data_IF_457931959230
#
_entry.id   IF_457931959230
#
_cell.length_a   1.000
_cell.length_b   1.000
_cell.length_c   1.000
_cell.angle_alpha   90.00
_cell.angle_beta   90.00
_cell.angle_gamma   90.00
#
_symmetry.space_group_name_H-M   'P 1'
#
loop_
_entity.id
_entity.type
_entity.pdbx_description
1 polymer ?
#
# COMPACT_ATOMS: atom_id res chain seq x y z
N UNK A 1 34.21 -16.01 -10.27
CA UNK A 1 34.86 -14.46 -11.32
C UNK A 1 34.54 -13.36 -10.33
N UNK A 2 35.89 -12.50 -10.01
CA UNK A 2 36.11 -11.33 -9.54
C UNK A 2 35.13 -10.12 -10.52
N UNK A 3 33.90 -9.85 -9.93
CA UNK A 3 33.47 -8.32 -10.19
C UNK A 3 34.61 -7.47 -10.79
N UNK A 4 34.79 -6.81 -11.56
CA UNK A 4 35.61 -5.85 -12.24
C UNK A 4 34.50 -4.33 -11.99
N UNK A 5 34.51 -3.81 -11.58
CA UNK A 5 33.59 -2.66 -10.91
C UNK A 5 33.32 -1.57 -11.75
N UNK A 6 34.54 -1.21 -12.29
CA UNK A 6 34.79 0.00 -13.44
C UNK A 6 35.70 -0.82 -14.88
N UNK A 7 35.28 -0.57 -15.94
CA UNK A 7 35.77 -1.31 -17.19
C UNK A 7 37.30 -1.17 -17.43
N UNK A 8 37.87 -0.34 -16.67
CA UNK A 8 39.05 0.24 -16.84
C UNK A 8 40.10 0.20 -16.22
N UNK A 9 39.25 -0.80 -14.73
CA UNK A 9 40.51 -1.69 -13.74
C UNK A 9 41.31 -2.81 -14.08
N UNK A 10 42.39 -2.61 -14.22
CA UNK A 10 43.51 -3.32 -14.59
C UNK A 10 43.90 -4.44 -13.64
N UNK A 11 43.42 -4.92 -12.50
CA UNK A 11 43.18 -5.29 -11.22
C UNK A 11 42.03 -6.64 -11.02
N UNK A 12 41.37 -7.56 -11.21
CA UNK A 12 40.95 -8.14 -10.43
C UNK A 12 40.93 -8.81 -9.34
N UNK A 13 39.79 -9.18 -8.16
CA UNK A 13 40.06 -9.80 -6.74
C UNK A 13 40.71 -10.61 -6.92
N UNK A 14 41.16 -11.54 -7.87
CA UNK A 14 41.94 -12.50 -7.89
C UNK A 14 43.96 -12.28 -7.82
N UNK A 15 43.74 -11.37 -9.22
CA UNK A 15 45.19 -10.37 -8.89
C UNK A 15 45.68 -9.89 -7.65
N UNK A 16 44.33 -9.08 -7.03
CA UNK A 16 44.54 -8.49 -5.77
C UNK A 16 44.97 -9.24 -4.51
N UNK A 17 44.43 -10.54 -4.50
CA UNK A 17 44.69 -11.79 -3.74
C UNK A 17 46.07 -12.20 -3.65
N UNK A 18 46.51 -12.34 -5.28
CA UNK A 18 47.85 -13.01 -5.51
C UNK A 18 48.90 -11.66 -4.79
N UNK A 19 48.78 -10.55 -5.05
CA UNK A 19 50.03 -9.52 -4.60
C UNK A 19 49.41 -9.79 -3.21
N UNK A 20 48.56 -9.71 -2.24
CA UNK A 20 48.71 -9.85 -0.87
C UNK A 20 49.28 -11.36 -0.47
N UNK A 21 49.14 -11.92 -0.58
CA UNK A 21 49.87 -13.58 -0.38
C UNK A 21 51.06 -13.69 -0.84
N UNK A 22 51.39 -12.54 -2.03
CA UNK A 22 53.27 -13.14 -2.43
C UNK A 22 54.45 -12.52 -1.58
N UNK A 23 55.39 -13.02 -1.64
CA UNK A 23 56.77 -12.89 -0.84
C UNK A 23 57.20 -12.06 -2.03
N UNK A 24 57.12 -11.78 -3.38
CA UNK A 24 58.03 -11.74 -4.08
C UNK A 24 58.18 -9.96 -4.16
N UNK A 25 58.99 -9.05 -4.74
CA UNK A 25 59.20 -8.00 -4.72
C UNK A 25 58.62 -6.84 -5.51
N UNK A 26 57.85 -6.15 -5.12
CA UNK A 26 56.93 -4.64 -5.94
C UNK A 26 57.16 -4.70 -7.52
N UNK A 27 58.63 -4.97 -7.68
CA UNK A 27 58.95 -4.73 -9.18
C UNK A 27 58.82 -5.84 -9.81
N UNK A 28 58.94 -7.00 -9.25
CA UNK A 28 58.72 -8.30 -9.78
C UNK A 28 57.10 -9.21 -9.97
N UNK A 29 56.40 -8.15 -8.77
CA UNK A 29 54.99 -8.25 -9.20
C UNK A 29 54.20 -7.64 -10.24
N UNK A 30 54.38 -6.00 -10.44
CA UNK A 30 54.28 -4.84 -11.53
C UNK A 30 54.90 -5.72 -12.85
N UNK A 31 55.58 -6.31 -12.93
CA UNK A 31 55.94 -6.80 -14.08
C UNK A 31 55.11 -8.20 -14.55
N UNK A 32 54.84 -8.63 -13.86
CA UNK A 32 54.85 -10.04 -13.51
C UNK A 32 52.66 -9.57 -14.27
N UNK A 33 52.13 -8.63 -13.22
CA UNK A 33 51.12 -8.72 -13.80
C UNK A 33 50.68 -7.26 -14.44
N UNK A 34 51.44 -6.75 -15.43
CA UNK A 34 51.25 -5.61 -16.12
C UNK A 34 50.99 -4.20 -15.66
N UNK A 35 50.94 -4.36 -14.30
CA UNK A 35 50.83 -2.80 -13.67
C UNK A 35 51.94 -2.15 -13.03
N UNK A 36 51.99 -0.97 -12.40
CA UNK A 36 52.42 -0.13 -11.66
C UNK A 36 52.65 -0.32 -10.19
N UNK A 37 53.86 -0.39 -9.87
CA UNK A 37 54.71 -0.80 -9.11
C UNK A 37 54.03 -0.16 -7.62
N UNK A 38 53.51 1.44 -7.88
CA UNK A 38 52.64 1.77 -6.80
C UNK A 38 51.41 1.03 -6.94
N UNK A 39 50.70 0.36 -7.71
CA UNK A 39 49.18 -0.39 -7.79
C UNK A 39 49.84 -1.08 -6.74
N UNK A 40 50.75 -2.14 -7.09
CA UNK A 40 51.61 -3.67 -5.88
C UNK A 40 51.59 -2.89 -4.50
N UNK A 41 52.01 -2.24 -4.33
CA UNK A 41 52.29 -1.57 -3.22
C UNK A 41 50.94 -1.24 -2.32
N UNK A 42 50.07 -0.57 -2.73
CA UNK A 42 48.65 -0.28 -2.53
C UNK A 42 47.90 -1.46 -2.38
N UNK A 43 47.97 -2.40 -2.90
CA UNK A 43 47.31 -3.84 -2.77
C UNK A 43 48.05 -4.29 -1.84
N UNK A 44 49.03 -4.32 -1.37
CA UNK A 44 50.31 -5.21 -0.20
C UNK A 44 49.38 -4.48 1.12
N UNK A 45 49.76 -3.50 1.11
CA UNK A 45 49.05 -2.74 2.28
C UNK A 45 47.58 -2.53 2.60
N UNK A 46 46.91 -3.50 2.05
CA UNK A 46 45.54 -3.51 2.26
C UNK A 46 45.11 -4.20 2.99
N UNK A 47 44.18 -4.94 3.63
CA UNK A 47 44.09 -5.56 4.36
C UNK A 47 42.73 -6.86 3.66
N UNK A 48 42.00 -5.78 2.47
CA UNK A 48 40.74 -6.38 1.62
C UNK A 48 41.18 -6.29 0.30
N UNK A 49 40.58 -7.00 -0.32
CA UNK A 49 40.51 -7.39 -1.59
C UNK A 49 39.64 -6.49 -2.72
N UNK A 50 38.55 -5.60 -1.70
CA UNK A 50 37.48 -4.94 -2.28
C UNK A 50 37.60 -3.48 -2.79
N UNK A 51 36.64 -3.26 -3.84
CA UNK A 51 37.38 -1.62 -3.83
C UNK A 51 36.43 -1.11 -2.96
N UNK A 52 36.89 -0.02 -2.53
CA UNK A 52 36.62 1.44 -1.50
C UNK A 52 35.47 2.45 -2.04
N UNK A 53 34.13 2.41 -1.27
CA UNK A 53 33.31 3.25 -1.90
C UNK A 53 34.10 4.50 -2.09
N UNK A 54 33.37 4.51 -3.60
CA UNK A 54 34.20 5.72 -4.45
C UNK A 54 33.42 7.36 -3.66
N UNK A 55 32.36 7.41 -3.78
CA UNK A 55 31.09 8.44 -3.06
C UNK A 55 31.81 9.27 -2.02
N UNK A 56 30.82 10.35 -1.46
CA UNK A 56 31.35 11.20 -0.25
C UNK A 56 31.11 10.39 0.93
N UNK A 57 32.08 10.48 1.98
CA UNK A 57 31.75 10.04 3.19
C UNK A 57 30.52 10.30 3.87
N UNK A 58 29.87 11.41 3.76
CA UNK A 58 28.86 12.17 4.08
C UNK A 58 28.25 12.31 2.87
N UNK A 59 27.05 11.80 2.07
CA UNK A 59 26.52 12.48 1.19
C UNK A 59 25.39 13.55 1.72
N UNK A 60 25.40 14.67 1.23
CA UNK A 60 24.40 15.40 1.35
C UNK A 60 23.65 15.93 0.66
N UNK A 61 22.18 16.40 0.02
CA UNK A 61 21.44 16.58 -0.45
C UNK A 61 21.89 17.71 -1.52
N UNK A 62 22.06 17.66 -2.84
CA UNK A 62 22.18 18.95 -3.93
C UNK A 62 20.33 19.67 -4.29
N UNK A 63 19.73 19.02 -4.01
CA UNK A 63 18.19 19.33 -4.70
C UNK A 63 17.61 19.99 -3.34
N UNK A 64 17.51 18.68 -2.22
CA UNK A 64 16.54 19.44 -1.08
C UNK A 64 17.41 20.04 -0.19
N UNK A 65 17.05 21.76 0.85
CA UNK A 65 17.85 22.31 1.57
C UNK A 65 17.71 21.18 2.85
N UNK A 66 17.99 21.89 3.83
CA UNK A 66 18.02 21.00 5.41
C UNK A 66 16.58 20.69 5.72
N UNK A 67 15.66 21.60 6.03
CA UNK A 67 14.21 21.92 5.92
C UNK A 67 13.67 21.37 5.60
N UNK A 68 13.71 21.33 4.13
CA UNK A 68 13.05 20.29 3.29
C UNK A 68 13.41 18.73 3.92
N UNK A 69 14.48 18.94 3.81
CA UNK A 69 15.03 17.14 4.00
C UNK A 69 14.20 16.57 5.77
N UNK A 70 14.01 17.49 6.80
CA UNK A 70 13.58 17.35 7.90
C UNK A 70 12.45 17.39 7.68
N UNK A 71 11.49 18.23 6.95
CA UNK A 71 9.93 17.48 6.01
C UNK A 71 9.83 16.65 6.03
N UNK A 72 10.40 15.83 4.53
CA UNK A 72 10.09 14.77 4.28
C UNK A 72 10.70 13.25 5.30
N UNK A 73 11.82 14.02 5.96
CA UNK A 73 11.80 12.78 7.20
C UNK A 73 10.78 12.58 8.38
N UNK A 74 10.57 13.79 8.52
CA UNK A 74 9.51 13.47 9.60
C UNK A 74 7.84 13.04 9.10
N UNK A 75 7.54 13.30 7.68
CA UNK A 75 6.46 13.13 7.12
C UNK A 75 6.87 11.93 6.95
N UNK A 76 7.69 10.90 6.98
CA UNK A 76 8.09 9.70 6.42
C UNK A 76 7.67 8.83 7.70
N UNK A 77 8.46 8.98 8.84
CA UNK A 77 8.28 8.35 10.05
C UNK A 77 7.05 8.16 10.69
N UNK A 78 6.12 9.74 10.38
CA UNK A 78 4.90 9.52 11.16
C UNK A 78 4.02 8.56 10.33
N UNK A 79 3.51 8.73 9.09
CA UNK A 79 3.12 8.50 8.46
C UNK A 79 3.06 7.22 7.40
N UNK A 80 4.60 6.65 7.86
CA UNK A 80 4.88 5.30 7.02
C UNK A 80 4.18 5.22 5.87
N UNK A 81 4.19 6.09 4.56
CA UNK A 81 3.24 5.63 3.92
C UNK A 81 4.27 5.67 2.44
N UNK A 82 4.06 4.37 1.65
CA UNK A 82 5.16 4.33 0.42
C UNK A 82 5.60 5.25 -0.11
N UNK A 83 6.76 5.23 -0.91
CA UNK A 83 7.48 6.33 -1.72
C UNK A 83 7.00 7.21 -2.68
N UNK A 84 6.11 6.94 -3.73
CA UNK A 84 5.09 7.27 -4.34
C UNK A 84 4.06 8.15 -3.07
N UNK A 85 3.44 7.68 -2.44
CA UNK A 85 2.31 8.22 -1.71
C UNK A 85 3.04 9.54 -1.13
N UNK A 86 4.47 9.32 -0.48
CA UNK A 86 4.86 10.96 -0.11
C UNK A 86 5.14 11.98 -0.82
N UNK A 87 5.86 11.18 -2.05
CA UNK A 87 6.00 12.12 -3.40
C UNK A 87 4.92 12.98 -3.36
N UNK A 88 3.55 12.50 -3.93
CA UNK A 88 2.70 12.95 -3.99
C UNK A 88 1.94 14.07 -2.86
N UNK A 89 1.84 13.46 -1.81
CA UNK A 89 1.58 14.54 -0.81
C UNK A 89 2.34 15.68 -0.27
N UNK A 90 3.82 15.29 -0.94
CA UNK A 90 4.76 16.12 -0.47
C UNK A 90 5.12 17.56 -1.52
N UNK A 91 4.80 16.91 -2.70
CA UNK A 91 5.02 17.54 -3.78
C UNK A 91 4.00 19.32 -3.71
N UNK A 92 3.11 19.71 -3.50
CA UNK A 92 2.64 20.84 -3.35
C UNK A 92 3.55 22.14 -2.39
N UNK A 93 4.12 21.05 -1.31
CA UNK A 93 4.57 22.17 -0.11
C UNK A 93 6.18 22.12 -1.14
N UNK A 94 6.49 20.73 -1.46
CA UNK A 94 8.01 20.76 -2.71
C UNK A 94 8.05 20.83 -3.81
N UNK A 95 7.48 21.84 -4.16
CA UNK A 95 7.16 21.50 -5.50
C UNK A 95 8.17 20.77 -6.81
N UNK A 96 8.96 21.25 -6.26
CA UNK A 96 10.85 20.42 -7.14
C UNK A 96 11.10 18.67 -6.30
N UNK A 97 10.14 18.38 -5.28
CA UNK A 97 10.69 17.25 -5.30
C UNK A 97 10.32 16.17 -6.15
N UNK A 98 11.24 15.32 -6.30
CA UNK A 98 11.49 14.61 -7.50
C UNK A 98 11.36 13.20 -6.75
N UNK A 99 10.54 12.03 -7.08
CA UNK A 99 11.04 10.79 -6.76
C UNK A 99 12.65 10.47 -6.32
N UNK A 100 13.63 10.34 -7.48
CA UNK A 100 14.66 10.26 -7.15
C UNK A 100 15.18 11.00 -6.16
N UNK A 101 15.10 12.10 -6.15
CA UNK A 101 15.27 12.90 -4.49
C UNK A 101 15.01 13.02 -3.60
N UNK A 102 13.90 12.34 -3.24
CA UNK A 102 13.27 11.58 -2.22
C UNK A 102 13.85 10.40 -1.57
N UNK A 103 13.77 9.51 -2.82
CA UNK A 103 14.31 8.33 -2.59
C UNK A 103 15.88 7.83 -1.70
N UNK A 104 16.72 9.35 -2.13
CA UNK A 104 17.97 9.24 -2.10
C UNK A 104 18.18 10.02 -0.17
N UNK A 105 17.18 11.15 -0.06
CA UNK A 105 17.11 11.61 1.09
C UNK A 105 16.62 10.62 2.06
N UNK A 106 15.55 9.48 1.63
CA UNK A 106 14.63 8.32 2.64
C UNK A 106 16.15 7.64 3.04
N UNK A 107 16.55 7.50 1.86
CA UNK A 107 18.16 6.23 2.24
C UNK A 107 19.02 6.75 2.72
N UNK A 108 19.92 8.08 2.93
CA UNK A 108 20.35 8.27 3.74
C UNK A 108 20.18 8.40 5.06
N UNK A 109 19.31 8.71 5.36
CA UNK A 109 18.67 8.37 6.61
C UNK A 109 18.09 7.08 7.37
N UNK A 110 18.28 6.36 6.69
CA UNK A 110 17.96 4.83 6.69
C UNK A 110 16.56 4.55 6.81
N UNK A 111 15.50 5.36 6.62
CA UNK A 111 14.41 5.22 6.43
C UNK A 111 13.36 5.11 4.78
N UNK A 112 14.27 4.24 4.05
CA UNK A 112 13.66 4.43 2.66
C UNK A 112 13.21 3.36 2.52
N UNK A 113 13.14 1.94 3.19
CA UNK A 113 12.53 0.68 3.35
C UNK A 113 10.88 1.11 4.30
N UNK A 114 10.05 0.44 4.31
CA UNK A 114 8.91 0.23 5.28
C UNK A 114 9.71 -1.08 6.30
N UNK A 115 9.00 -1.15 7.45
CA UNK A 115 9.13 -2.15 8.41
C UNK A 115 8.45 -3.18 7.47
N UNK A 116 9.38 -4.54 7.82
CA UNK A 116 8.80 -5.66 7.07
C UNK A 116 7.08 -6.09 7.74
N UNK A 117 6.57 -5.99 6.96
CA UNK A 117 5.31 -6.76 7.34
C UNK A 117 5.76 -7.90 6.47
N UNK A 118 5.58 -9.34 7.05
CA UNK A 118 5.81 -10.71 6.36
C UNK A 118 4.73 -10.90 5.35
N UNK A 119 4.97 -10.93 4.04
CA UNK A 119 4.04 -10.14 3.21
C UNK A 119 4.54 -11.68 2.31
N UNK A 120 4.00 -12.46 1.16
CA UNK A 120 4.23 -13.54 0.85
C UNK A 120 4.29 -13.13 -0.70
N UNK A 121 5.68 -12.62 -1.13
CA UNK A 121 5.27 -12.09 -2.35
C UNK A 121 4.33 -13.04 -3.94
N UNK A 122 2.99 -12.86 -3.70
CA UNK A 122 2.40 -13.25 -5.22
C UNK A 122 2.93 -12.40 -6.33
N UNK A 123 2.70 -13.05 -7.32
CA UNK A 123 3.17 -12.41 -8.73
C UNK A 123 2.04 -11.47 -9.23
N UNK A 124 2.82 -10.38 -9.64
CA UNK A 124 1.60 -8.84 -10.04
C UNK A 124 1.19 -9.69 -11.47
N UNK A 125 -0.07 -10.16 -11.05
CA UNK A 125 -1.33 -9.66 -12.31
C UNK A 125 -2.14 -9.01 -12.67
N UNK A 126 -2.23 -8.68 -13.47
CA UNK A 126 -2.99 -7.41 -14.24
C UNK A 126 -4.12 -7.90 -13.83
N UNK A 127 -5.14 -6.86 -12.96
CA UNK A 127 -6.46 -6.91 -12.98
C UNK A 127 -6.87 -6.84 -13.74
N UNK A 128 -8.30 -6.95 -13.89
CA UNK A 128 -9.22 -6.36 -15.00
C UNK A 128 -9.93 -5.34 -14.93
N UNK A 129 -9.45 -4.04 -16.04
CA UNK A 129 -10.42 -3.01 -15.50
C UNK A 129 -11.90 -3.05 -15.62
N UNK A 130 -12.58 -2.52 -14.33
CA UNK A 130 -14.40 -2.25 -14.00
C UNK A 130 -14.30 -1.10 -13.90
N UNK A 131 -15.53 -0.47 -14.18
CA UNK A 131 -15.75 0.99 -13.84
C UNK A 131 -16.33 1.08 -12.68
N UNK A 132 -16.36 2.21 -12.16
CA UNK A 132 -16.79 2.53 -10.42
C UNK A 132 -18.22 2.49 -10.30
N UNK A 133 -18.18 1.76 -9.03
CA UNK A 133 -19.46 0.74 -8.42
C UNK A 133 -18.93 -0.56 -8.16
N UNK A 134 -17.92 -1.02 -8.24
CA UNK A 134 -18.00 -2.57 -8.18
C UNK A 134 -17.24 -2.57 -7.12
N UNK A 135 -17.60 -2.79 -5.79
CA UNK A 135 -17.31 -2.97 -4.39
C UNK A 135 -16.62 -4.44 -3.54
N UNK A 136 -15.47 -4.63 -3.28
CA UNK A 136 -15.44 -5.79 -2.39
C UNK A 136 -15.56 -5.71 -1.32
N UNK A 137 -16.34 -6.21 -0.27
CA UNK A 137 -16.74 -6.12 1.31
C UNK A 137 -16.04 -7.53 2.41
N UNK A 138 -15.77 -7.08 2.98
CA UNK A 138 -15.06 -8.20 4.09
C UNK A 138 -15.10 -7.90 5.44
N UNK A 139 -15.19 -8.78 6.67
CA UNK A 139 -15.46 -8.62 7.98
C UNK A 139 -14.25 -8.82 8.61
N UNK A 140 -13.38 -8.14 9.60
CA UNK A 140 -12.31 -8.14 10.15
C UNK A 140 -12.38 -8.30 11.25
N UNK A 141 -11.79 -9.20 12.41
CA UNK A 141 -11.84 -8.73 13.93
C UNK A 141 -11.26 -8.01 14.44
N UNK A 142 -11.63 -7.09 15.27
CA UNK A 142 -10.59 -6.28 16.32
C UNK A 142 -10.77 -6.45 17.50
N UNK A 143 -9.98 -5.88 18.86
CA UNK A 143 -10.47 -5.76 19.66
C UNK A 143 -9.82 -4.79 20.50
N UNK A 144 -10.46 -4.01 21.65
CA UNK A 144 -10.34 -3.02 22.38
C UNK A 144 -10.40 -3.76 24.04
N UNK A 145 -10.10 -2.83 25.04
CA UNK A 145 -10.21 -3.36 26.26
C UNK A 145 -11.91 -3.85 26.60
N UNK A 146 -12.88 -2.97 26.02
CA UNK A 146 -14.22 -3.39 26.37
C UNK A 146 -14.54 -4.66 25.62
N UNK A 147 -13.68 -5.72 24.42
CA UNK A 147 -13.74 -6.39 23.99
C UNK A 147 -13.89 -6.64 22.68
N UNK A 148 -14.79 -7.46 21.61
CA UNK A 148 -14.29 -7.80 20.59
C UNK A 148 -15.35 -7.16 19.53
N UNK A 149 -14.60 -6.43 18.56
CA UNK A 149 -15.52 -5.63 17.77
C UNK A 149 -15.67 -6.29 15.95
N UNK A 150 -16.26 -6.45 15.18
CA UNK A 150 -16.48 -6.89 13.68
C UNK A 150 -15.88 -5.41 12.73
N UNK A 151 -14.87 -5.54 12.32
CA UNK A 151 -15.02 -4.47 11.11
C UNK A 151 -15.17 -4.94 9.96
N UNK A 152 -16.31 -4.48 9.26
CA UNK A 152 -16.79 -4.32 8.31
C UNK A 152 -16.46 -3.51 7.24
N UNK A 153 -15.38 -3.61 5.87
CA UNK A 153 -14.91 -3.10 5.23
C UNK A 153 -15.24 -3.23 3.73
N UNK A 154 -15.84 -2.18 3.04
CA UNK A 154 -16.06 -2.22 2.04
C UNK A 154 -15.02 -1.32 1.00
N UNK A 155 -14.56 -1.57 -0.16
CA UNK A 155 -13.31 -0.63 -0.89
C UNK A 155 -13.98 -1.20 -2.47
N UNK A 156 -14.02 -0.15 -3.28
CA UNK A 156 -13.99 0.01 -4.36
C UNK A 156 -13.36 0.09 -5.04
N UNK A 157 -13.10 -1.06 -6.07
CA UNK A 157 -12.07 -1.59 -6.93
C UNK A 157 -11.59 -0.90 -7.67
N UNK A 158 -12.38 0.16 -7.84
CA UNK A 158 -11.55 1.30 -9.65
C UNK A 158 -11.00 2.67 -8.53
N UNK A 159 -12.00 3.32 -8.20
CA UNK A 159 -11.68 4.36 -7.41
C UNK A 159 -10.98 4.19 -6.19
N UNK A 160 -11.03 2.89 -5.26
CA UNK A 160 -10.13 2.92 -4.36
C UNK A 160 -10.89 3.82 -2.91
N UNK A 161 -11.97 4.06 -2.93
CA UNK A 161 -12.73 4.73 -1.96
C UNK A 161 -12.76 3.30 -0.79
N UNK A 162 -13.10 3.87 0.51
CA UNK A 162 -13.13 3.01 1.44
C UNK A 162 -14.35 3.55 2.41
N UNK A 163 -15.27 2.17 2.15
CA UNK A 163 -16.85 2.21 3.73
C UNK A 163 -16.40 1.40 4.75
N UNK A 164 -16.45 2.42 6.03
CA UNK A 164 -16.11 1.15 7.00
C UNK A 164 -17.38 1.49 8.21
N UNK A 165 -17.03 0.58 8.84
CA UNK A 165 -18.74 0.55 10.18
C UNK A 165 -18.00 -0.61 11.10
N UNK A 166 -18.22 -0.19 12.53
CA UNK A 166 -17.39 -0.97 13.69
C UNK A 166 -19.22 -1.67 14.43
N UNK A 167 -19.05 -2.60 14.73
CA UNK A 167 -20.39 -3.67 14.63
C UNK A 167 -19.91 -4.14 15.75
N UNK A 168 -20.82 -5.28 17.10
CA UNK A 168 -20.42 -5.84 17.50
C UNK A 168 -20.76 -7.22 17.62
N UNK A 169 -21.42 -7.65 16.94
CA UNK A 169 -22.34 -8.75 15.82
C UNK A 169 -21.60 -9.13 14.54
N UNK A 170 -21.20 -9.71 13.57
CA UNK A 170 -21.32 -10.40 12.44
C UNK A 170 -22.55 -11.01 11.98
N UNK A 171 -23.69 -10.73 11.85
CA UNK A 171 -24.88 -11.59 11.71
C UNK A 171 -25.73 -10.91 10.25
N UNK A 172 -26.26 -11.71 9.40
CA UNK A 172 -27.49 -11.17 8.55
C UNK A 172 -28.05 -9.84 8.29
N UNK A 173 -28.34 -9.40 9.65
CA UNK A 173 -28.91 -8.41 9.71
C UNK A 173 -28.44 -6.93 9.67
N UNK A 174 -27.07 -7.23 10.38
CA UNK A 174 -25.83 -6.16 10.14
C UNK A 174 -25.03 -6.17 8.77
N UNK A 175 -25.04 -6.85 8.44
CA UNK A 175 -24.17 -7.31 7.23
C UNK A 175 -25.46 -6.10 5.74
N UNK A 176 -26.60 -6.93 5.83
CA UNK A 176 -27.65 -5.83 5.06
C UNK A 176 -27.50 -4.69 5.57
N UNK A 177 -28.03 -3.85 6.74
CA UNK A 177 -27.97 -2.68 7.28
C UNK A 177 -26.30 -2.05 6.66
N UNK A 178 -25.01 -2.64 6.54
CA UNK A 178 -23.92 -2.29 6.07
C UNK A 178 -24.11 -2.22 4.50
N UNK A 179 -24.34 -2.62 3.83
CA UNK A 179 -24.97 -2.51 2.64
C UNK A 179 -25.63 -1.36 1.90
N UNK A 180 -26.79 -1.08 2.80
CA UNK A 180 -28.13 -0.54 2.67
C UNK A 180 -27.16 0.93 2.89
N UNK A 181 -26.52 0.96 4.22
CA UNK A 181 -25.28 2.32 4.79
C UNK A 181 -24.17 2.85 3.35
N UNK A 182 -23.73 1.68 3.15
CA UNK A 182 -22.53 2.07 1.98
C UNK A 182 -23.27 2.33 0.64
N UNK A 183 -24.76 2.30 -0.14
CA UNK A 183 -25.36 2.78 -1.25
C UNK A 183 -26.05 3.56 -0.65
N UNK A 184 -26.42 4.22 0.41
CA UNK A 184 -26.01 5.47 1.02
C UNK A 184 -25.38 6.53 0.71
N UNK A 185 -24.05 6.35 1.29
CA UNK A 185 -22.44 6.78 1.51
C UNK A 185 -21.78 7.28 -0.07
N UNK A 186 -22.21 6.69 -1.10
CA UNK A 186 -21.43 6.73 -2.33
C UNK A 186 -22.42 7.80 -3.11
N UNK A 187 -21.90 8.50 -4.39
CA UNK A 187 -22.41 9.55 -5.21
C UNK A 187 -23.00 8.79 -6.46
N UNK A 188 -22.39 7.41 -6.38
CA UNK A 188 -22.86 6.46 -7.77
C UNK A 188 -23.72 5.22 -7.26
N UNK A 189 -23.99 4.97 -8.43
CA UNK A 189 -24.57 3.10 -8.28
C UNK A 189 -23.35 2.34 -8.19
N UNK A 190 -24.01 1.45 -7.26
CA UNK A 190 -23.34 0.16 -7.03
C UNK A 190 -23.51 -0.78 -8.55
N UNK A 191 -22.99 -1.37 -9.10
CA UNK A 191 -23.14 -2.35 -10.06
C UNK A 191 -22.83 -3.89 -9.48
N UNK A 192 -21.99 -4.23 -8.76
CA UNK A 192 -21.49 -5.64 -8.33
C UNK A 192 -20.45 -5.30 -7.23
N UNK A 193 -21.44 -6.18 -6.11
CA UNK A 193 -20.78 -6.50 -4.99
C UNK A 193 -19.93 -7.60 -5.01
N UNK A 194 -18.41 -8.24 -4.26
CA UNK A 194 -18.20 -9.33 -4.00
C UNK A 194 -17.91 -9.52 -2.22
N UNK A 195 -18.42 -10.84 -2.10
CA UNK A 195 -18.33 -10.69 -0.64
C UNK A 195 -17.41 -12.26 -0.65
N UNK A 196 -16.91 -12.76 0.63
CA UNK A 196 -16.78 -14.63 0.88
C UNK A 196 -18.20 -14.76 0.99
N UNK A 197 -17.66 -16.07 1.21
CA UNK A 197 -18.98 -17.13 1.22
C UNK A 197 -19.44 -17.64 2.90
N UNK A 198 -19.08 -16.21 3.86
CA UNK A 198 -19.61 -16.30 5.19
C UNK A 198 -21.49 -16.18 5.15
N UNK A 199 -21.79 -16.95 6.20
CA UNK A 199 -23.25 -17.31 6.57
C UNK A 199 -23.73 -15.62 6.46
N UNK A 200 -23.02 -14.57 7.03
CA UNK A 200 -23.39 -13.21 6.88
C UNK A 200 -23.68 -12.58 5.21
N UNK A 201 -23.54 -13.04 4.26
CA UNK A 201 -23.29 -12.88 3.02
C UNK A 201 -24.42 -13.76 2.12
N UNK A 202 -23.97 -14.85 2.42
CA UNK A 202 -24.75 -15.99 2.01
C UNK A 202 -25.18 -17.61 2.78
N UNK A 203 -25.91 -18.14 1.86
CA UNK A 203 -26.29 -19.09 2.60
C UNK A 203 -25.11 -20.06 2.16
N UNK A 204 -25.19 -21.14 3.46
CA UNK A 204 -24.55 -22.23 3.30
C UNK A 204 -24.60 -23.08 2.36
N UNK A 205 -23.55 -23.75 1.31
CA UNK A 205 -23.38 -24.54 0.46
C UNK A 205 -24.79 -25.87 0.68
N UNK A 206 -25.16 -26.66 1.53
CA UNK A 206 -26.08 -27.30 1.90
C UNK A 206 -27.41 -27.14 1.86
N UNK A 207 -27.16 -25.65 1.92
CA UNK A 207 -28.74 -24.68 2.14
C UNK A 207 -29.02 -24.36 0.72
N UNK A 208 -27.88 -24.12 -0.29
CA UNK A 208 -28.20 -23.11 -1.54
C UNK A 208 -29.28 -23.79 -2.37
N UNK A 209 -29.14 -25.85 -2.30
CA UNK A 209 -29.70 -26.47 -3.46
C UNK A 209 -30.69 -27.39 -2.37
N UNK A 210 -31.23 -27.21 -1.30
CA UNK A 210 -32.53 -27.59 -0.95
C UNK A 210 -33.43 -27.62 -1.52
N UNK A 211 -34.65 -28.31 -1.31
CA UNK A 211 -36.19 -27.77 -2.06
C UNK A 211 -36.54 -26.88 -1.53
N UNK A 212 -35.74 -26.33 -0.01
CA UNK A 212 -36.65 -24.83 0.07
C UNK A 212 -35.65 -23.47 -0.39
N UNK A 213 -35.09 -23.95 -0.78
CA UNK A 213 -34.44 -22.78 -1.10
C UNK A 213 -34.93 -22.10 -2.63
N UNK A 214 -36.15 -22.16 -2.65
CA UNK A 214 -36.02 -21.28 -3.90
C UNK A 214 -37.31 -20.80 -3.28
N UNK A 215 -37.48 -20.42 -1.65
CA UNK A 215 -38.38 -19.70 -0.83
C UNK A 215 -37.85 -19.12 -0.11
N UNK A 216 -36.28 -19.51 -0.11
CA UNK A 216 -35.41 -18.14 1.08
C UNK A 216 -34.57 -17.57 0.21
N UNK A 217 -34.65 -16.95 -0.06
CA UNK A 217 -33.57 -15.38 -0.37
C UNK A 217 -33.00 -14.85 0.52
N UNK A 218 -31.54 -14.72 0.93
CA UNK A 218 -30.69 -14.11 1.75
C UNK A 218 -31.12 -12.97 1.97
N UNK A 219 -30.92 -12.32 3.01
CA UNK A 219 -31.64 -11.00 2.93
C UNK A 219 -30.42 -9.82 2.33
N UNK A 220 -29.22 -9.97 2.23
CA UNK A 220 -27.71 -9.31 1.69
C UNK A 220 -28.54 -9.25 -0.41
N UNK A 221 -28.74 -10.42 -1.24
CA UNK A 221 -29.62 -10.60 -2.09
C UNK A 221 -30.36 -9.88 -2.17
N UNK A 222 -31.46 -10.04 -1.10
CA UNK A 222 -32.75 -9.29 -1.27
C UNK A 222 -32.12 -8.07 -1.76
N UNK A 223 -31.81 -7.01 -0.91
CA UNK A 223 -31.10 -5.77 -0.92
C UNK A 223 -30.37 -5.29 -2.39
N UNK A 224 -29.61 -6.49 -2.76
CA UNK A 224 -28.64 -6.42 -3.74
C UNK A 224 -29.62 -6.64 -5.22
N UNK A 225 -30.72 -7.47 -5.03
CA UNK A 225 -31.59 -6.84 -5.85
C UNK A 225 -32.70 -6.03 -6.04
N UNK A 226 -32.60 -5.46 -5.32
CA UNK A 226 -33.96 -4.29 -4.91
C UNK A 226 -33.29 -3.40 -5.55
N UNK A 227 -31.55 -3.51 -5.25
CA UNK A 227 -30.90 -2.12 -5.85
C UNK A 227 -30.55 -2.37 -7.02
N UNK A 228 -30.39 -3.18 -8.14
CA UNK A 228 -29.74 -3.90 -9.07
C UNK A 228 -28.53 -4.32 -9.21
N UNK A 229 -28.07 -4.50 -7.83
CA UNK A 229 -26.49 -4.81 -7.63
C UNK A 229 -26.33 -6.26 -8.13
N UNK A 230 -25.48 -6.58 -8.86
CA UNK A 230 -24.72 -8.12 -9.07
C UNK A 230 -23.89 -8.31 -7.50
N UNK A 231 -24.29 -9.58 -6.70
CA UNK A 231 -23.83 -10.24 -5.61
C UNK A 231 -22.91 -11.28 -6.30
N UNK A 232 -21.35 -11.21 -6.43
CA UNK A 232 -21.14 -11.99 -6.59
C UNK A 232 -20.03 -12.80 -5.25
N UNK A 233 -19.96 -13.82 -4.95
CA UNK A 233 -19.10 -14.55 -4.13
C UNK A 233 -17.61 -15.15 -4.40
N UNK A 234 -16.42 -14.99 -4.38
CA UNK A 234 -15.37 -15.51 -4.18
C UNK A 234 -15.59 -16.94 -4.40
N UNK A 235 -14.67 -17.31 -5.00
CA UNK A 235 -14.41 -18.73 -5.58
C UNK A 235 -13.62 -19.49 -4.26
N UNK A 236 -14.40 -20.98 -3.57
CA UNK A 236 -13.33 -21.66 -2.77
C UNK A 236 -11.93 -21.76 -3.57
N UNK A 237 -10.97 -21.45 -2.28
CA UNK A 237 -9.47 -21.71 -2.85
C UNK A 237 -8.85 -20.92 -3.94
N UNK A 238 -9.50 -19.53 -4.17
CA UNK A 238 -9.15 -18.85 -4.79
C UNK A 238 -8.85 -17.05 -4.40
N UNK A 239 -7.93 -17.06 -2.92
CA UNK A 239 -7.64 -15.82 -2.28
C UNK A 239 -7.74 -15.02 -3.02
N UNK A 240 -6.91 -14.63 -4.01
CA UNK A 240 -6.20 -13.50 -4.81
C UNK A 240 -7.26 -12.84 -5.33
N UNK A 241 -8.90 -13.39 -5.32
CA UNK A 241 -9.94 -12.65 -5.98
C UNK A 241 -10.26 -11.45 -4.16
N UNK A 242 -10.06 -11.46 -3.86
CA UNK A 242 -10.17 -10.61 -2.29
C UNK A 242 -9.83 -9.55 -2.06
N UNK A 243 -7.83 -9.96 -2.63
CA UNK A 243 -6.82 -9.34 -2.34
C UNK A 243 -6.85 -7.61 -1.86
N UNK A 244 -7.65 -7.31 -2.57
CA UNK A 244 -8.40 -5.53 -2.34
C UNK A 244 -8.14 -4.93 -1.00
N UNK A 245 -9.67 -5.76 -0.54
CA UNK A 245 -10.34 -5.84 0.65
C UNK A 245 -9.28 -6.41 1.81
N UNK A 246 -8.39 -7.31 1.50
CA UNK A 246 -7.44 -7.62 2.73
C UNK A 246 -6.53 -6.74 2.83
N UNK A 247 -6.24 -6.11 1.76
CA UNK A 247 -5.24 -4.94 1.68
C UNK A 247 -6.11 -3.65 2.47
N UNK A 248 -6.69 -3.38 2.23
CA UNK A 248 -7.69 -2.43 3.25
C UNK A 248 -7.85 -2.89 4.47
N UNK A 249 -8.20 -4.08 5.01
CA UNK A 249 -8.39 -3.92 5.95
C UNK A 249 -7.11 -4.20 7.15
N UNK A 250 -5.63 -4.97 6.22
CA UNK A 250 -4.42 -4.49 6.57
C UNK A 250 -4.27 -3.45 7.02
N UNK A 251 -4.11 -2.23 6.40
CA UNK A 251 -3.89 -1.10 6.14
C UNK A 251 -4.72 -0.39 7.30
N UNK A 252 -6.38 -0.74 7.54
CA UNK A 252 -6.67 -0.24 8.46
C UNK A 252 -5.83 -0.88 10.21
N UNK A 253 -6.12 -2.43 10.00
CA UNK A 253 -5.04 -2.61 10.98
C UNK A 253 -4.00 -1.58 11.87
N UNK A 254 -2.91 -2.21 10.61
CA UNK A 254 -1.74 -1.04 10.96
C UNK A 254 -1.57 -0.11 10.84
N UNK A 255 -2.94 1.05 10.67
CA UNK A 255 -2.52 2.36 10.84
C UNK A 255 -3.68 2.55 12.46
N UNK A 256 -4.29 1.03 12.99
CA UNK A 256 -5.08 1.31 14.13
C UNK A 256 -4.98 0.79 15.18
N UNK A 257 -5.66 -0.80 15.15
CA UNK A 257 -5.07 -1.66 16.62
C UNK A 257 -4.01 -2.74 16.89
N UNK A 258 -3.13 -2.74 15.58
CA UNK A 258 -1.92 -3.17 15.67
C UNK A 258 -0.70 -1.94 15.74
N UNK A 259 -0.82 -0.97 16.33
CA UNK A 259 -0.30 0.19 16.23
C UNK A 259 -0.46 1.53 17.61
N UNK A 260 -2.01 1.41 17.87
CA UNK A 260 -2.44 1.82 19.06
C UNK A 260 -3.34 1.07 20.03
N UNK A 261 -3.40 0.70 21.25
CA UNK A 261 -4.35 0.29 22.24
C UNK A 261 -4.93 1.33 22.42
N UNK A 262 -6.80 0.60 22.70
CA UNK A 262 -7.90 1.40 22.88
C UNK A 262 -8.63 0.64 24.15
N UNK A 263 -8.57 1.51 25.07
CA UNK A 263 -9.71 1.26 26.15
C UNK A 263 -10.95 0.86 26.08
N UNK A 264 -11.35 2.04 24.73
CA UNK A 264 -12.99 1.78 24.52
C UNK A 264 -13.24 1.44 23.04
N UNK A 265 -14.38 0.76 22.87
CA UNK A 265 -15.06 0.91 21.48
C UNK A 265 -14.65 2.39 21.05
N UNK A 266 -15.53 3.65 21.66
CA UNK A 266 -15.92 5.05 21.34
C UNK A 266 -13.91 5.67 20.76
N UNK A 267 -13.40 5.70 21.07
CA UNK A 267 -12.19 5.63 21.19
C UNK A 267 -11.37 4.86 19.55
N UNK A 268 -11.50 3.93 19.42
CA UNK A 268 -11.54 3.03 18.05
C UNK A 268 -12.54 3.60 17.18
N UNK A 269 -13.36 3.60 17.48
CA UNK A 269 -14.68 4.57 16.25
C UNK A 269 -14.04 5.27 15.61
N UNK A 270 -13.60 6.84 17.21
CA UNK A 270 -13.20 8.12 16.37
C UNK A 270 -12.06 8.13 15.46
N UNK A 271 -11.39 7.64 15.52
CA UNK A 271 -9.44 6.98 15.18
C UNK A 271 -10.03 6.81 13.72
N UNK A 272 -10.54 5.72 13.77
CA UNK A 272 -11.00 5.11 12.70
C UNK A 272 -11.74 5.97 11.61
N UNK A 273 -12.59 6.63 11.94
CA UNK A 273 -13.16 7.72 11.33
C UNK A 273 -12.59 8.51 10.77
N UNK A 274 -11.55 9.37 11.50
CA UNK A 274 -10.52 10.42 10.67
C UNK A 274 -9.46 9.67 10.05
N UNK A 275 -8.95 8.31 10.45
CA UNK A 275 -8.32 7.31 9.11
C UNK A 275 -8.96 7.43 8.21
N UNK A 276 -10.22 6.38 7.75
CA UNK A 276 -10.73 6.84 6.57
C UNK A 276 -11.07 7.89 5.87
N UNK A 277 -12.24 9.17 6.53
CA UNK A 277 -11.79 10.37 6.09
C UNK A 277 -10.57 10.72 5.08
N UNK A 278 -9.24 10.81 6.33
CA UNK A 278 -8.19 10.74 5.52
C UNK A 278 -7.67 10.31 4.73
N UNK A 279 -8.05 8.86 4.11
CA UNK A 279 -7.85 8.23 3.76
C UNK A 279 -8.49 8.59 2.24
N UNK A 280 -9.62 8.59 1.98
CA UNK A 280 -10.67 9.48 0.97
C UNK A 280 -10.48 10.39 0.55
N UNK A 281 -10.33 11.65 1.23
CA UNK A 281 -10.27 13.10 1.13
C UNK A 281 -9.02 12.86 1.20
N UNK A 282 -7.75 13.01 1.32
CA UNK A 282 -6.33 13.45 1.89
C UNK A 282 -5.38 12.37 1.06
N UNK A 283 -5.49 11.52 0.80
CA UNK A 283 -4.25 10.32 0.54
C UNK A 283 -4.42 10.48 -0.88
N UNK A 284 -3.07 10.66 -1.52
CA UNK A 284 -2.90 10.76 -3.06
C UNK A 284 -2.22 9.06 -3.16
N UNK A 285 -3.02 8.75 -3.88
CA UNK A 285 -2.91 7.46 -4.27
C UNK A 285 -2.07 6.79 -5.72
N UNK A 286 -0.86 6.73 -5.97
CA UNK A 286 0.10 6.02 -7.12
C UNK A 286 -1.39 5.62 -8.30
N UNK A 287 -1.90 4.39 -8.06
CA UNK A 287 -2.70 4.03 -8.77
C UNK A 287 -3.73 4.89 -9.29
N UNK A 288 -3.98 5.99 -8.38
CA UNK A 288 -5.20 6.89 -9.20
C UNK A 288 -4.16 8.35 -9.51
N UNK A 289 -2.99 7.77 -9.90
CA UNK A 289 -2.44 8.87 -10.69
C UNK A 289 -1.74 10.42 -9.84
N UNK A 290 -2.23 9.73 -8.37
CA UNK A 290 -1.76 11.09 -7.80
C UNK A 290 -3.05 11.44 -7.09
N UNK A 291 -4.01 11.06 -7.31
CA UNK A 291 -5.80 11.67 -7.04
C UNK A 291 -6.03 10.55 -6.15
N UNK A 292 -6.45 11.71 -4.62
CA UNK A 292 -7.40 10.82 -4.06
C UNK A 292 -8.48 10.21 -4.28
N UNK A 293 -8.86 8.99 -3.78
CA UNK A 293 -10.06 8.45 -3.86
C UNK A 293 -10.96 8.94 -4.10
N UNK A 294 -11.06 10.21 -3.62
CA UNK A 294 -12.48 11.17 -3.70
C UNK A 294 -11.95 12.28 -4.71
N UNK A 295 -11.44 12.67 -4.98
CA UNK A 295 -10.77 13.31 -6.15
C UNK A 295 -10.82 12.44 -7.09
N UNK A 296 -10.33 11.31 -7.46
CA UNK A 296 -10.74 10.52 -8.53
C UNK A 296 -12.06 9.83 -8.75
N UNK A 297 -13.38 10.52 -7.87
CA UNK A 297 -14.54 9.66 -8.06
C UNK A 297 -15.31 11.20 -8.35
N UNK A 298 -14.46 12.34 -8.28
CA UNK A 298 -14.89 13.82 -8.89
C UNK A 298 -14.54 13.65 -10.26
N UNK A 299 -13.52 13.10 -10.62
CA UNK A 299 -12.80 12.95 -12.16
C UNK A 299 -13.41 11.97 -12.95
N UNK A 300 -13.93 11.33 -12.38
CA UNK A 300 -15.47 10.49 -12.87
C UNK A 300 -16.14 11.17 -13.06
N UNK A 301 -16.72 11.43 -12.61
CA UNK A 301 -17.90 12.21 -12.68
C UNK A 301 -18.06 13.29 -13.95
N UNK A 302 -17.05 14.11 -14.21
CA UNK A 302 -17.16 15.09 -15.07
C UNK A 302 -16.88 13.90 -16.77
N UNK A 303 -16.88 12.74 -16.44
CA UNK A 303 -16.53 11.88 -17.57
C UNK A 303 -17.83 11.12 -18.24
N UNK A 304 -18.38 10.89 -16.97
CA UNK A 304 -19.69 9.66 -16.48
C UNK A 304 -20.64 9.94 -15.95
N UNK A 305 -21.19 11.18 -16.03
CA UNK A 305 -22.08 12.06 -15.24
C UNK A 305 -23.50 10.53 -15.09
N UNK A 306 -23.82 9.85 -16.02
CA UNK A 306 -24.71 9.21 -16.22
C UNK A 306 -24.65 8.20 -14.88
N UNK A 307 -23.67 7.75 -14.64
CA UNK A 307 -23.59 6.74 -13.41
C UNK A 307 -23.70 7.35 -12.18
N UNK A 308 -23.94 8.46 -11.81
CA UNK A 308 -23.99 9.15 -10.43
C UNK A 308 -25.60 8.82 -9.93
N UNK A 309 -26.15 9.12 -8.92
CA UNK A 309 -27.03 9.32 -8.36
C UNK A 309 -27.35 11.24 -7.62
N UNK A 310 -25.95 11.31 -7.58
CA UNK A 310 -25.74 13.00 -6.61
C UNK A 310 -24.63 13.25 -7.62
N UNK A 311 -24.39 14.66 -7.15
CA UNK A 311 -23.34 15.46 -7.70
C UNK A 311 -22.15 15.08 -6.28
N UNK A 312 -20.99 14.82 -6.95
CA UNK A 312 -19.76 14.44 -5.67
C UNK A 312 -19.36 15.65 -5.11
N UNK A 313 -19.41 16.62 -5.57
CA UNK A 313 -18.79 17.85 -5.80
C UNK A 313 -19.43 18.45 -4.73
N UNK A 314 -20.42 18.35 -4.32
CA UNK A 314 -21.44 19.27 -2.71
C UNK A 314 -21.67 18.38 -1.67
N UNK A 315 -20.55 17.02 -1.64
CA UNK A 315 -20.44 16.53 -0.59
C UNK A 315 -19.02 16.35 -0.50
N UNK A 316 -18.04 17.16 -0.52
CA UNK A 316 -16.18 17.21 -0.14
C UNK A 316 -16.76 18.05 1.02
N UNK A 317 -16.02 17.27 2.18
CA UNK A 317 -15.95 18.07 3.50
C UNK A 317 -14.89 19.48 3.44
N UNK A 318 -15.45 20.40 3.70
CA UNK A 318 -14.67 21.99 3.44
C UNK A 318 -15.03 22.40 2.63
N UNK A 319 -16.26 21.85 1.63
CA UNK A 319 -16.36 23.25 0.60
C UNK A 319 -17.97 23.73 0.77
N UNK A 320 -18.07 23.46 2.03
CA UNK A 320 -19.54 24.12 2.28
C UNK A 320 -19.70 24.82 3.58
N UNK A 321 -18.53 25.56 3.71
CA UNK A 321 -18.03 26.46 4.93
C UNK A 321 -18.14 27.72 4.49
#
# INVERSE_FOLDING_TARGET
>A
MGQVLHGSATTTEATRRAIQRSQESLRTLAKRHGINPKTVAKWKKRSSVADLPTGPKQPISTVLSIEEEGIVVAFRRHTLLPLDDCLYALQPTIPHLTRSSLHRCLKRHGISRLPEVEDNNAEKRKFKAYPIGYFHIDIAEVRTEEGKLYLFVAIDRTSKFAFVELHQKADRPIAGRFLEALIAAVPYRLHTVLTDNGIQFADLPRNRDGWTARYRVHRFDQICRANGIEHRLTKPNHPWTNGQVERMNRTIKEATVNRYHYETHGQLRTHLANFVSAYNFGRRLKILKGLSPYEYICNIWTKEPDRFILDPIHQMPGLNT
#
